data_IF_928114501172
#
_entry.id   IF_928114501172
#
_cell.length_a   1.000
_cell.length_b   1.000
_cell.length_c   1.000
_cell.angle_alpha   90.00
_cell.angle_beta   90.00
_cell.angle_gamma   90.00
#
_symmetry.space_group_name_H-M   'P 1'
#
loop_
_entity.id
_entity.type
_entity.pdbx_description
1 polymer ?
#
# COMPACT_ATOMS: atom_id res chain seq x y z
N UNK A 1 8.16 14.24 11.27
CA UNK A 1 7.58 14.46 10.25
C UNK A 1 6.05 15.00 9.92
N UNK A 2 5.67 15.63 9.32
CA UNK A 2 3.99 15.87 9.66
C UNK A 2 3.47 14.76 8.19
N UNK A 3 2.42 15.08 8.36
CA UNK A 3 1.45 13.68 7.12
C UNK A 3 1.68 14.17 6.06
N UNK A 4 1.66 15.58 5.65
CA UNK A 4 1.51 16.44 4.36
C UNK A 4 3.21 15.95 3.90
N UNK A 5 4.07 16.20 4.64
CA UNK A 5 5.11 15.62 4.49
C UNK A 5 5.25 14.35 4.28
N UNK A 6 4.54 13.26 4.74
CA UNK A 6 4.81 11.68 4.39
C UNK A 6 4.07 11.96 3.03
N UNK A 7 2.93 12.13 2.74
CA UNK A 7 2.43 12.38 1.39
C UNK A 7 3.47 12.91 -0.18
N UNK A 8 4.25 13.98 0.49
CA UNK A 8 4.70 14.37 -0.22
C UNK A 8 6.25 13.40 -0.88
N UNK A 9 6.39 12.59 0.04
CA UNK A 9 7.46 11.32 -0.44
C UNK A 9 6.59 10.55 -0.79
N UNK A 10 6.86 10.30 -2.58
CA UNK A 10 6.11 9.46 -3.32
C UNK A 10 6.04 8.30 -3.24
N UNK A 11 7.67 7.78 -2.98
CA UNK A 11 7.76 6.22 -2.98
C UNK A 11 7.41 5.97 -1.56
N UNK A 12 7.75 6.61 -0.35
CA UNK A 12 7.11 5.58 0.75
C UNK A 12 5.78 6.40 1.08
N UNK A 13 5.40 7.05 0.45
CA UNK A 13 3.65 7.09 -0.16
C UNK A 13 3.12 6.25 -0.69
N UNK A 14 3.66 5.46 -1.63
CA UNK A 14 3.62 4.42 -2.74
C UNK A 14 3.65 3.43 -1.78
N UNK A 15 4.01 3.02 -0.86
CA UNK A 15 4.37 1.75 -0.28
C UNK A 15 3.16 1.52 0.81
N UNK A 16 3.26 2.68 1.55
CA UNK A 16 2.06 3.06 2.28
C UNK A 16 0.64 2.85 1.75
N UNK A 17 0.67 3.23 0.49
CA UNK A 17 -1.24 2.63 -0.49
C UNK A 17 -0.90 1.55 -1.12
N UNK A 18 0.25 0.83 -1.01
CA UNK A 18 0.14 -0.48 -1.07
C UNK A 18 -0.28 -1.80 0.17
N UNK A 19 0.31 -1.04 1.73
CA UNK A 19 0.09 -1.67 3.08
C UNK A 19 -1.66 -1.46 2.63
N UNK A 20 -2.35 -0.34 2.55
CA UNK A 20 -3.34 0.13 2.65
C UNK A 20 -4.24 -1.04 2.26
N UNK A 21 -4.12 -1.03 0.47
CA UNK A 21 -4.56 -1.60 -0.36
C UNK A 21 -4.55 -3.04 0.28
N UNK A 22 -3.73 -3.83 0.63
CA UNK A 22 -3.70 -5.49 0.90
C UNK A 22 -4.05 -5.57 2.40
N UNK A 23 -4.88 -4.58 3.32
CA UNK A 23 -5.24 -4.78 4.36
C UNK A 23 -6.76 -4.55 4.05
N UNK A 24 -7.04 -3.67 3.27
CA UNK A 24 -8.43 -3.84 1.95
C UNK A 24 -8.79 -5.16 1.22
N UNK A 25 -7.48 -5.78 0.89
CA UNK A 25 -8.12 -6.86 -0.42
C UNK A 25 -7.75 -8.04 0.04
N UNK A 26 -7.15 -8.47 1.45
CA UNK A 26 -6.49 -9.65 2.20
C UNK A 26 -6.87 -10.86 1.77
N UNK A 27 -8.38 -10.76 1.99
CA UNK A 27 -9.41 -11.78 1.73
C UNK A 27 -9.15 -12.15 -0.22
N UNK A 28 -9.42 -11.02 -1.14
CA UNK A 28 -9.64 -11.62 -2.55
C UNK A 28 -8.27 -11.56 -3.10
N UNK A 29 -7.01 -11.20 -2.88
CA UNK A 29 -5.44 -11.26 -3.18
C UNK A 29 -4.66 -11.93 -2.10
N UNK A 30 -4.81 -12.98 -2.67
CA UNK A 30 -3.50 -14.14 -2.61
C UNK A 30 -2.00 -13.53 -2.25
N UNK A 31 -1.72 -12.25 -3.08
CA UNK A 31 -0.31 -11.57 -2.70
C UNK A 31 -0.76 -10.68 -1.48
N UNK A 32 -1.66 -10.01 -1.59
CA UNK A 32 -2.00 -9.18 -0.15
C UNK A 32 -1.66 -10.21 0.76
N UNK A 33 -2.27 -11.00 0.96
CA UNK A 33 -2.04 -11.95 2.30
C UNK A 33 -1.33 -12.24 2.21
N UNK A 34 -0.17 -12.91 0.94
CA UNK A 34 1.29 -13.26 1.44
C UNK A 34 2.23 -12.40 2.13
N UNK A 35 1.89 -11.08 1.58
CA UNK A 35 2.70 -9.88 2.08
C UNK A 35 2.43 -9.66 3.77
N UNK A 36 0.87 -9.77 4.06
CA UNK A 36 0.20 -9.30 4.96
C UNK A 36 0.70 -10.41 6.47
N UNK A 37 0.59 -11.02 6.02
CA UNK A 37 1.48 -12.60 6.45
C UNK A 37 2.77 -12.90 7.16
N UNK A 38 3.51 -12.43 5.91
CA UNK A 38 5.27 -12.14 6.04
C UNK A 38 5.18 -10.78 7.36
N UNK A 39 4.36 -9.41 7.19
CA UNK A 39 4.84 -8.60 8.41
C UNK A 39 4.29 -9.31 9.80
N UNK A 40 5.70 -8.83 10.66
CA UNK A 40 5.81 -9.65 11.99
C UNK A 40 5.12 -8.46 12.67
N UNK A 41 5.38 -7.43 12.42
CA UNK A 41 4.75 -5.98 13.22
C UNK A 41 3.33 -5.92 13.87
N UNK A 42 3.21 -5.62 15.10
CA UNK A 42 1.94 -5.96 14.96
C UNK A 42 1.04 -4.85 14.83
N UNK A 43 1.56 -3.48 14.61
CA UNK A 43 1.23 -2.36 13.24
C UNK A 43 1.34 -2.45 12.11
N UNK A 44 1.56 -3.42 11.09
CA UNK A 44 1.74 -4.07 10.03
C UNK A 44 2.58 -2.60 9.76
N UNK A 45 3.27 -2.01 10.20
CA UNK A 45 3.76 -0.86 9.57
C UNK A 45 5.97 -1.30 9.73
N UNK A 46 6.30 -2.35 8.81
CA UNK A 46 7.39 -3.03 8.78
C UNK A 46 7.30 -3.47 7.87
N UNK A 47 8.98 -4.65 7.57
CA UNK A 47 9.02 -5.22 6.07
C UNK A 47 7.41 -6.28 6.24
N UNK A 48 7.40 -6.60 4.63
CA UNK A 48 8.50 -6.58 3.73
C UNK A 48 7.66 -5.16 3.15
N UNK A 49 6.68 -4.21 3.28
CA UNK A 49 6.24 -2.79 3.02
C UNK A 49 7.50 -1.81 3.05
N UNK A 50 8.04 -1.33 4.38
CA UNK A 50 9.01 -0.66 4.91
C UNK A 50 9.73 -0.78 5.52
N UNK A 51 11.70 -0.33 4.91
CA UNK A 51 12.38 -0.55 5.65
C UNK A 51 12.91 0.16 7.46
N UNK A 52 13.15 -0.54 7.95
CA UNK A 52 13.24 -0.27 9.57
C UNK A 52 12.92 1.29 9.81
N UNK A 53 13.76 1.97 9.09
CA UNK A 53 13.80 3.23 9.00
C UNK A 53 12.58 3.85 8.68
N UNK A 54 12.54 3.73 7.75
CA UNK A 54 10.89 4.50 6.77
C UNK A 54 9.84 3.68 7.83
N UNK A 55 9.94 2.65 8.49
CA UNK A 55 8.64 2.24 9.80
C UNK A 55 8.57 2.94 11.03
N UNK A 56 10.05 3.33 11.31
CA UNK A 56 9.80 4.67 12.50
C UNK A 56 9.76 5.80 12.15
N UNK A 57 9.84 6.44 10.66
CA UNK A 57 9.31 7.76 10.57
C UNK A 57 7.97 7.51 9.93
N UNK A 58 7.60 6.83 9.71
CA UNK A 58 6.03 6.85 9.72
C UNK A 58 5.30 6.55 10.73
N UNK A 59 5.78 5.85 11.51
CA UNK A 59 5.03 5.46 13.07
C UNK A 59 5.43 7.13 13.96
N UNK A 60 6.76 7.51 13.63
CA UNK A 60 6.24 9.01 14.09
C UNK A 60 5.94 10.11 13.55
N UNK A 61 5.49 9.98 12.50
CA UNK A 61 4.56 10.99 11.59
C UNK A 61 3.79 12.02 12.35
N UNK A 62 3.56 13.14 12.82
CA UNK A 62 2.72 13.74 13.43
C UNK A 62 1.12 13.91 12.60
N UNK A 63 -0.05 13.70 12.62
CA UNK A 63 -1.07 13.46 12.19
C UNK A 63 -1.78 15.27 12.65
N UNK A 64 -2.27 15.67 11.81
CA UNK A 64 -2.58 17.48 12.95
C UNK A 64 -3.67 16.99 12.56
N UNK A 65 -4.56 17.77 13.49
CA UNK A 65 -6.04 17.82 13.79
C UNK A 65 -6.94 18.38 12.38
N UNK A 66 -7.58 18.23 12.12
CA UNK A 66 -9.40 17.87 11.95
C UNK A 66 -9.70 16.51 11.45
N UNK A 67 -9.08 15.68 11.07
CA UNK A 67 -10.05 14.66 10.33
C UNK A 67 -10.91 13.63 11.26
N UNK A 68 -10.59 13.58 12.60
CA UNK A 68 -11.34 13.30 13.40
C UNK A 68 -11.79 14.04 14.70
N UNK A 69 -12.74 14.84 14.69
CA UNK A 69 -13.19 15.39 15.52
C UNK A 69 -14.02 14.69 16.71
N UNK A 70 -14.26 13.10 16.85
CA UNK A 70 -14.85 12.05 17.41
C UNK A 70 -14.18 11.10 18.13
N UNK A 71 -12.86 11.56 18.54
CA UNK A 71 -12.49 10.47 19.08
C UNK A 71 -11.22 11.64 20.94
N UNK A 72 -12.51 11.42 21.14
CA UNK A 72 -12.17 11.64 22.57
C UNK A 72 -11.43 13.33 23.27
N UNK A 73 -11.99 13.06 24.46
CA UNK A 73 -11.70 14.71 25.33
C UNK A 73 -10.44 14.39 26.17
N UNK A 74 -9.65 14.05 25.45
CA UNK A 74 -8.24 13.65 26.30
C UNK A 74 -7.27 14.90 25.99
N UNK A 75 -6.13 15.12 26.94
CA UNK A 75 -5.93 16.67 27.32
C UNK A 75 -4.52 16.83 26.82
N UNK A 76 -4.56 15.86 25.81
CA UNK A 76 -2.60 15.73 24.93
C UNK A 76 -3.44 15.62 23.38
N UNK A 77 -4.04 16.99 22.55
CA UNK A 77 -4.07 17.22 21.55
C UNK A 77 -3.07 17.43 20.80
N UNK A 78 -1.84 18.06 20.95
CA UNK A 78 -0.88 18.23 20.19
C UNK A 78 0.08 17.92 19.56
N UNK A 79 -0.07 16.10 20.18
CA UNK A 79 1.04 15.18 20.01
C UNK A 79 0.63 13.76 19.32
N UNK A 80 -0.68 13.80 18.53
CA UNK A 80 -1.07 12.36 18.32
C UNK A 80 0.27 12.49 16.61
N UNK A 81 0.81 10.97 17.12
CA UNK A 81 1.13 10.29 15.58
C UNK A 81 0.49 9.07 15.16
N UNK A 82 0.79 8.30 13.99
CA UNK A 82 0.47 7.00 13.23
C UNK A 82 0.76 6.14 14.64
N UNK A 83 1.77 5.76 15.21
CA UNK A 83 1.66 4.64 16.60
C UNK A 83 0.32 4.70 17.01
N UNK A 84 0.73 6.08 18.04
CA UNK A 84 -0.29 6.75 19.31
C UNK A 84 -1.89 6.35 18.91
N UNK A 85 -2.11 6.72 17.43
CA UNK A 85 -3.31 6.50 17.01
C UNK A 85 -3.66 5.31 16.90
N UNK A 86 -3.16 4.40 16.48
CA UNK A 86 -3.34 2.99 16.07
C UNK A 86 -3.20 2.13 17.10
N UNK A 87 -2.31 2.51 18.81
CA UNK A 87 -1.99 1.98 19.67
C UNK A 87 -3.49 2.46 20.70
N UNK A 88 -3.68 3.50 20.53
CA UNK A 88 -4.86 3.83 21.58
C UNK A 88 -6.20 3.13 20.58
N UNK A 89 -6.33 3.14 19.28
CA UNK A 89 -7.75 2.32 18.83
C UNK A 89 -7.14 0.46 19.10
N UNK A 90 -6.55 0.23 19.29
CA UNK A 90 -6.34 -1.32 19.60
C UNK A 90 -6.55 -1.42 21.20
N UNK A 91 -6.27 -0.57 22.02
CA UNK A 91 -6.62 -0.25 23.33
C UNK A 91 -8.07 -0.39 23.41
N UNK A 92 -8.28 0.61 22.80
CA UNK A 92 -10.12 0.85 23.37
C UNK A 92 -10.55 0.03 23.28
N UNK A 93 -10.51 -1.32 21.60
CA UNK A 93 -11.11 -2.45 21.32
C UNK A 93 -10.96 -3.21 22.64
N UNK A 94 -9.81 -3.61 23.17
CA UNK A 94 -8.90 -4.52 24.06
C UNK A 94 -10.47 -4.27 25.21
N UNK A 95 -10.41 -2.52 25.81
CA UNK A 95 -11.21 -2.10 26.84
C UNK A 95 -12.98 -2.06 26.66
N UNK A 96 -13.24 -2.45 25.53
CA UNK A 96 -14.82 -2.26 25.42
C UNK A 96 -14.82 -4.18 25.23
N UNK A 97 -13.95 -5.09 25.60
CA UNK A 97 -14.44 -6.18 25.60
C UNK A 97 -14.74 -7.20 24.24
N UNK A 98 -14.27 -6.41 23.14
CA UNK A 98 -13.62 -6.96 22.22
C UNK A 98 -11.85 -7.47 21.99
N UNK A 99 -12.19 -9.04 22.87
CA UNK A 99 -11.13 -9.41 23.13
C UNK A 99 -10.67 -10.20 21.64
N UNK A 100 -11.06 -10.18 21.23
CA UNK A 100 -10.35 -10.61 19.53
C UNK A 100 -9.10 -10.15 18.77
N UNK A 101 -8.03 -11.02 18.47
CA UNK A 101 -7.49 -10.67 17.84
C UNK A 101 -7.86 -10.09 16.16
N UNK A 102 -7.49 -8.83 16.42
CA UNK A 102 -8.06 -8.04 15.30
C UNK A 102 -8.00 -8.58 13.81
N UNK A 103 -8.75 -9.29 13.49
CA UNK A 103 -8.66 -9.97 12.09
C UNK A 103 -8.01 -8.42 10.99
N UNK A 104 -7.19 -8.94 10.57
CA UNK A 104 -6.33 -8.12 9.07
C UNK A 104 -7.59 -7.37 8.41
N UNK A 105 -8.79 -7.74 8.23
CA UNK A 105 -9.67 -7.80 7.64
C UNK A 105 -10.59 -6.76 8.44
N UNK A 106 -10.75 -6.23 9.83
CA UNK A 106 -11.10 -5.03 10.26
C UNK A 106 -10.12 -4.45 10.30
N UNK A 107 -8.86 -4.26 10.27
CA UNK A 107 -7.56 -3.37 10.18
C UNK A 107 -7.87 -1.98 8.85
N UNK A 108 -8.42 -2.47 7.58
CA UNK A 108 -8.45 -1.35 6.55
C UNK A 108 -8.95 -0.18 6.85
N UNK A 109 -10.36 -0.30 7.16
CA UNK A 109 -10.54 1.01 7.44
C UNK A 109 -10.09 2.17 8.29
N UNK A 110 -9.73 1.67 9.61
CA UNK A 110 -8.85 2.37 10.49
C UNK A 110 -7.70 2.70 9.93
N UNK A 111 -6.94 1.86 9.23
CA UNK A 111 -5.45 2.61 8.53
C UNK A 111 -5.90 3.68 7.16
N UNK A 112 -7.06 3.54 6.52
CA UNK A 112 -7.63 4.40 5.58
C UNK A 112 -8.22 5.81 6.69
N UNK A 113 -8.52 5.72 7.99
CA UNK A 113 -9.05 6.89 8.61
C UNK A 113 -7.57 7.57 9.06
N UNK A 114 -6.93 6.94 9.53
CA UNK A 114 -5.59 7.38 10.47
C UNK A 114 -4.41 8.02 9.38
N UNK A 115 -4.76 7.46 8.13
CA UNK A 115 -3.64 8.21 6.74
C UNK A 115 -4.92 9.26 6.11
N UNK A 116 -5.81 9.07 6.18
CA UNK A 116 -6.50 10.25 5.17
C UNK A 116 -6.55 9.41 4.11
N UNK A 117 -6.85 8.28 4.18
CA UNK A 117 -6.54 7.75 2.34
C UNK A 117 -8.41 7.41 2.27
N UNK A 118 -8.62 7.73 0.82
CA UNK A 118 -9.70 7.15 0.77
C UNK A 118 -10.24 5.81 -0.20
N UNK A 119 -10.99 4.69 -0.06
CA UNK A 119 -11.41 3.72 -0.69
C UNK A 119 -11.10 4.00 -2.47
N UNK A 120 -10.97 5.02 -2.77
CA UNK A 120 -11.63 5.37 -4.28
C UNK A 120 -10.00 5.55 -4.74
N UNK A 121 -9.27 6.57 -3.68
CA UNK A 121 -7.71 6.81 -4.07
C UNK A 121 -7.08 5.20 -4.66
N UNK A 122 -7.37 4.19 -3.93
CA UNK A 122 -6.78 2.41 -3.84
C UNK A 122 -7.43 1.75 -5.09
N UNK A 123 -8.27 2.46 -5.73
CA UNK A 123 -9.57 2.09 -7.01
C UNK A 123 -8.57 2.83 -7.97
N UNK A 124 -7.74 3.86 -7.83
CA UNK A 124 -7.21 4.27 -8.65
C UNK A 124 -6.85 3.73 -10.09
N UNK A 125 -6.83 3.72 -11.07
CA UNK A 125 -5.91 2.95 -12.06
C UNK A 125 -4.74 3.08 -12.49
N UNK A 126 -4.16 4.21 -12.06
CA UNK A 126 -2.47 4.81 -12.27
C UNK A 126 -2.11 3.61 -10.97
N UNK A 127 -2.20 3.94 -10.02
CA UNK A 127 -1.89 3.24 -8.82
C UNK A 127 -1.81 1.65 -8.76
N UNK A 128 -3.11 0.99 -9.85
CA UNK A 128 -3.43 -0.38 -9.53
C UNK A 128 -2.30 -0.79 -10.85
N UNK A 129 -2.00 -0.19 -12.10
CA UNK A 129 -1.04 -0.76 -13.00
C UNK A 129 0.13 -0.30 -12.25
N UNK A 130 0.65 0.90 -11.68
CA UNK A 130 1.78 0.59 -11.26
C UNK A 130 1.79 -0.55 -10.33
N UNK A 131 0.88 -0.90 -9.26
CA UNK A 131 0.66 -2.02 -8.61
C UNK A 131 0.74 -3.60 -9.43
N UNK A 132 0.41 -3.71 -10.29
CA UNK A 132 0.22 -4.72 -11.11
C UNK A 132 1.89 -5.24 -12.08
N UNK A 133 2.29 -4.02 -12.54
CA UNK A 133 3.53 -3.41 -13.49
C UNK A 133 4.62 -3.57 -12.38
N UNK A 134 4.88 -3.28 -10.77
CA UNK A 134 6.06 -2.75 -9.95
C UNK A 134 6.30 -3.63 -8.80
N UNK A 135 4.77 -4.04 -8.47
CA UNK A 135 4.60 -4.58 -7.41
C UNK A 135 5.37 -3.89 -6.29
N UNK A 136 5.48 -4.08 -4.55
CA UNK A 136 6.03 -3.53 -3.81
C UNK A 136 7.66 -3.33 -3.92
N UNK A 137 8.16 -2.58 -3.93
CA UNK A 137 9.51 -1.91 -4.49
C UNK A 137 10.45 -2.70 -3.03
N UNK A 138 11.54 -3.33 -3.88
CA UNK A 138 12.65 -4.13 -3.15
C UNK A 138 13.17 -3.50 -1.93
N UNK A 139 13.28 -4.10 -0.50
CA UNK A 139 13.76 -3.28 0.52
C UNK A 139 15.82 -2.89 -0.21
N UNK A 140 16.59 -3.76 -0.66
CA UNK A 140 17.69 -3.51 -0.93
C UNK A 140 17.81 -2.66 -2.11
N UNK A 141 17.34 -1.75 -2.46
CA UNK A 141 17.60 -0.71 -3.81
C UNK A 141 17.36 0.77 -3.45
N UNK A 142 18.07 1.22 -2.28
CA UNK A 142 18.59 2.19 -2.02
C UNK A 142 19.24 2.78 -3.57
N UNK A 143 18.62 3.36 -4.51
CA UNK A 143 19.31 3.95 -6.13
C UNK A 143 18.98 2.50 -6.65
N UNK A 144 18.68 2.77 -7.83
CA UNK A 144 18.66 3.13 -9.26
C UNK A 144 16.91 2.73 -9.77
N UNK A 145 16.74 4.27 -10.45
CA UNK A 145 15.95 4.51 -11.26
C UNK A 145 16.10 5.30 -11.95
N UNK A 146 17.35 5.88 -12.97
CA UNK A 146 17.46 6.59 -13.68
C UNK A 146 17.61 5.88 -15.14
N UNK A 147 16.72 6.56 -15.98
CA UNK A 147 16.79 5.67 -17.40
C UNK A 147 16.28 4.80 -17.57
N UNK A 148 14.38 4.81 -18.36
CA UNK A 148 14.08 4.16 -19.50
C UNK A 148 13.42 5.02 -20.38
N UNK A 149 13.72 6.18 -20.91
CA UNK A 149 13.73 6.32 -22.43
C UNK A 149 14.48 5.65 -23.25
N UNK A 150 13.71 5.43 -24.26
CA UNK A 150 13.89 4.90 -25.95
C UNK A 150 14.32 3.14 -26.02
N UNK A 151 13.81 3.26 -27.18
CA UNK A 151 14.15 1.61 -28.05
C UNK A 151 12.79 0.22 -27.18
N UNK A 152 11.80 0.10 -27.92
CA UNK A 152 11.98 -0.09 -29.61
C UNK A 152 10.24 -0.06 -30.35
N UNK A 153 10.90 0.59 -31.91
CA UNK A 153 9.80 0.97 -32.48
C UNK A 153 10.66 -0.43 -33.46
N UNK A 154 10.06 -1.42 -33.22
CA UNK A 154 10.68 -2.50 -35.07
C UNK A 154 9.42 -3.65 -34.99
N UNK A 155 8.58 -3.24 -35.80
CA UNK A 155 7.36 -4.00 -36.13
C UNK A 155 7.09 -5.42 -36.86
N UNK A 156 6.37 -5.86 -36.87
CA UNK A 156 5.88 -7.39 -37.82
C UNK A 156 4.41 -7.20 -38.00
N UNK A 157 3.88 -6.19 -39.19
CA UNK A 157 3.11 -6.43 -39.45
C UNK A 157 2.68 -7.50 -40.55
N UNK A 158 1.73 -8.95 -39.93
CA UNK A 158 1.80 -9.38 -40.47
C UNK A 158 0.36 -9.76 -41.59
N UNK A 159 0.45 -9.52 -42.79
CA UNK A 159 -0.48 -8.92 -43.57
C UNK A 159 -1.01 -10.63 -44.13
N UNK A 160 -2.21 -10.87 -44.56
CA UNK A 160 -3.22 -12.38 -45.02
C UNK A 160 -3.13 -12.41 -46.33
N UNK A 161 -2.51 -13.28 -46.97
CA UNK A 161 -3.01 -13.89 -48.18
C UNK A 161 -2.44 -15.44 -48.60
N UNK A 162 -3.55 -15.83 -48.51
CA UNK A 162 -4.51 -16.84 -49.52
C UNK A 162 -3.60 -17.29 -50.48
N UNK A 163 -4.13 -18.59 -50.33
CA UNK A 163 -4.34 -19.32 -52.00
C UNK A 163 -3.52 -20.35 -52.55
N UNK A 164 -3.51 -21.16 -53.12
CA UNK A 164 -2.38 -22.04 -53.38
C UNK A 164 -2.84 -23.38 -53.55
N UNK A 165 -3.38 -23.87 -54.73
CA UNK A 165 -3.96 -25.52 -54.89
C UNK A 165 -2.88 -26.38 -55.53
N UNK A 166 -2.07 -27.86 -55.23
CA UNK A 166 -2.10 -28.91 -56.13
C UNK A 166 -0.45 -29.09 -56.35
N UNK A 167 -0.13 -30.29 -56.34
CA UNK A 167 -0.20 -31.34 -57.40
C UNK A 167 1.43 -32.14 -56.98
N UNK A 168 1.63 -33.75 -56.87
CA UNK A 168 2.34 -34.45 -57.47
C UNK A 168 3.64 -35.01 -56.59
N UNK A 169 3.78 -35.73 -56.04
CA UNK A 169 4.46 -36.68 -55.90
C UNK A 169 4.47 -38.08 -55.10
N UNK A 170 4.33 -39.45 -55.79
CA UNK A 170 3.83 -40.44 -54.99
C UNK A 170 2.84 -41.08 -56.13
#
# INVERSE_FOLDING_TARGET
MSLQALQANRDLWYKIQVLLYDLCNIVTDRTAESRTLATTDELYISAPYLAADEAALVKQTRISPPTLQEISDAPCHHRRNIKGCLENFFEKRRASGDARPCDPHDMGPIYLAVFGVSKEELRDEKFLSRLRRAGLPRLDEAETEKNNEHMSRKGRKKDREKGGRKGRKG
#
